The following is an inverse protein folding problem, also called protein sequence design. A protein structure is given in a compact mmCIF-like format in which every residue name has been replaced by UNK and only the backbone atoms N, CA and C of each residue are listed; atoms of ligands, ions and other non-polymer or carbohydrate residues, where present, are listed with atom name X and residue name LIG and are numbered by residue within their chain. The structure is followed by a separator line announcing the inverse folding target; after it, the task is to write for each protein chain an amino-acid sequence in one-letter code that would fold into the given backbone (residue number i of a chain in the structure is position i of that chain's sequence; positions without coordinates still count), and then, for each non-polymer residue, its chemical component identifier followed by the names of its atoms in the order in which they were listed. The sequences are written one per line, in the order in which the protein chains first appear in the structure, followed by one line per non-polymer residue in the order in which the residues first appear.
data_IF_456180995317
#
_entry.id   IF_456180995317
#
_cell.length_a   1.000
_cell.length_b   1.000
_cell.length_c   1.000
_cell.angle_alpha   90.00
_cell.angle_beta   90.00
_cell.angle_gamma   90.00
#
_symmetry.space_group_name_H-M   'P 1'
#
loop_
_entity.id
_entity.type
_entity.pdbx_description
1 polymer ?
#
# COMPACT_ATOMS: atom_id res chain seq x y z
N UNK A 1 -0.85 -2.88 -13.62
CA UNK A 1 0.72 -2.58 -13.87
C UNK A 1 0.65 -1.58 -15.27
N UNK A 2 0.77 -0.24 -15.12
CA UNK A 2 1.04 0.35 -16.18
C UNK A 2 2.56 0.28 -16.38
N UNK A 3 3.16 -0.58 -18.07
CA UNK A 3 4.42 0.02 -18.28
C UNK A 3 5.11 1.53 -18.04
N UNK A 4 5.88 0.93 -17.09
CA UNK A 4 6.88 2.54 -16.39
C UNK A 4 7.76 2.23 -17.25
N UNK A 5 7.67 2.63 -18.60
CA UNK A 5 9.38 2.79 -19.43
C UNK A 5 9.94 3.84 -19.03
N UNK A 6 11.55 3.85 -18.56
CA UNK A 6 12.16 5.05 -18.64
C UNK A 6 13.04 5.69 -19.50
N UNK A 7 12.20 6.49 -20.23
CA UNK A 7 12.23 7.51 -21.49
C UNK A 7 13.34 8.56 -20.73
N UNK A 8 14.49 8.18 -20.56
CA UNK A 8 15.40 9.62 -21.16
C UNK A 8 16.69 9.17 -19.88
N UNK A 9 17.73 8.48 -20.05
CA UNK A 9 18.82 8.61 -19.42
C UNK A 9 20.03 8.87 -20.38
N UNK A 10 20.10 10.18 -21.14
CA UNK A 10 20.29 10.80 -21.94
C UNK A 10 21.91 10.91 -20.96
N UNK A 11 22.67 10.94 -21.11
CA UNK A 11 24.12 11.90 -20.10
C UNK A 11 24.15 12.87 -21.01
N UNK A 12 24.35 13.83 -20.09
CA UNK A 12 24.66 15.14 -20.33
C UNK A 12 26.34 14.96 -20.29
N UNK A 13 26.91 15.23 -21.88
CA UNK A 13 28.73 14.90 -21.43
C UNK A 13 29.38 15.95 -20.74
N UNK A 14 30.20 15.78 -19.63
CA UNK A 14 31.08 17.38 -19.33
C UNK A 14 32.26 16.08 -18.72
N UNK A 15 33.40 16.70 -18.99
CA UNK A 15 34.71 16.23 -19.52
C UNK A 15 35.15 16.18 -17.66
N UNK A 16 36.25 15.05 -17.66
CA UNK A 16 36.48 14.65 -16.42
C UNK A 16 37.64 15.51 -15.94
N UNK A 17 37.22 15.64 -14.37
CA UNK A 17 38.64 16.11 -13.67
C UNK A 17 38.13 16.62 -12.55
N UNK A 18 37.06 15.85 -11.28
CA UNK A 18 37.30 15.95 -9.51
C UNK A 18 36.65 15.11 -9.38
N UNK A 19 36.96 14.58 -8.19
CA UNK A 19 36.04 13.64 -7.30
C UNK A 19 35.36 14.52 -6.91
N UNK A 20 33.61 14.36 -7.48
CA UNK A 20 32.40 14.95 -7.42
C UNK A 20 31.82 14.09 -6.93
N UNK A 21 30.38 15.21 -6.42
CA UNK A 21 29.41 14.77 -5.16
C UNK A 21 28.57 13.58 -5.83
N UNK A 22 28.87 12.56 -5.39
CA UNK A 22 28.16 11.31 -6.31
C UNK A 22 26.97 11.04 -5.34
N UNK A 23 26.90 11.08 -3.98
CA UNK A 23 25.90 11.04 -3.06
C UNK A 23 25.32 12.43 -2.40
N UNK A 24 24.31 12.96 -1.85
CA UNK A 24 24.07 13.92 -1.17
C UNK A 24 25.04 13.76 0.41
N UNK A 25 25.55 12.93 0.81
CA UNK A 25 26.40 12.51 1.67
C UNK A 25 27.12 13.21 1.22
N UNK A 26 28.07 13.17 0.36
CA UNK A 26 29.92 13.65 -0.45
C UNK A 26 29.77 14.91 0.04
N UNK A 27 28.39 15.90 0.41
CA UNK A 27 28.07 17.10 -0.11
C UNK A 27 28.62 17.74 1.44
N UNK A 28 29.29 18.90 1.46
CA UNK A 28 29.84 19.63 2.80
C UNK A 28 28.71 20.58 2.84
N UNK A 29 27.50 20.88 1.94
CA UNK A 29 26.59 22.13 2.25
C UNK A 29 25.57 20.99 2.13
N UNK A 30 24.80 22.04 3.65
CA UNK A 30 23.29 21.13 4.15
C UNK A 30 21.96 20.97 2.64
N UNK A 31 22.38 22.09 1.61
CA UNK A 31 21.43 21.90 0.59
C UNK A 31 22.20 21.36 -0.09
N UNK A 32 21.75 20.30 -1.35
CA UNK A 32 22.33 19.55 -2.12
C UNK A 32 21.81 20.02 -4.30
N UNK A 33 21.91 20.39 -4.70
CA UNK A 33 21.03 20.25 -5.64
C UNK A 33 21.23 19.26 -6.86
N UNK A 34 20.20 18.75 -7.00
CA UNK A 34 19.59 17.00 -7.29
C UNK A 34 19.60 16.69 -8.40
N UNK A 35 18.68 17.68 -9.16
CA UNK A 35 18.00 17.47 -10.35
C UNK A 35 16.90 19.27 -10.52
N UNK A 36 17.03 18.73 -12.56
CA UNK A 36 16.53 20.09 -12.73
C UNK A 36 14.58 19.04 -13.17
N UNK A 37 13.76 19.54 -13.14
CA UNK A 37 12.59 18.91 -13.18
C UNK A 37 11.38 20.09 -14.20
N UNK A 38 10.52 19.97 -14.91
CA UNK A 38 9.49 20.77 -15.64
C UNK A 38 8.72 21.37 -14.55
N UNK A 39 8.33 22.60 -14.59
CA UNK A 39 7.23 23.03 -13.73
C UNK A 39 6.51 24.15 -14.69
N UNK A 40 5.53 23.39 -14.94
CA UNK A 40 4.97 24.40 -16.21
C UNK A 40 5.82 24.15 -17.16
N UNK A 41 5.43 25.43 -17.95
CA UNK A 41 6.23 25.92 -19.29
C UNK A 41 8.41 26.16 -18.59
N UNK A 42 8.42 26.34 -17.30
CA UNK A 42 9.35 26.59 -16.93
C UNK A 42 10.61 25.33 -16.15
N UNK A 43 11.56 25.29 -16.20
CA UNK A 43 12.47 24.88 -15.43
C UNK A 43 12.64 25.14 -13.84
N UNK A 44 12.37 23.91 -13.02
CA UNK A 44 12.79 23.72 -11.81
C UNK A 44 13.55 23.22 -11.35
N UNK A 45 14.80 24.02 -10.55
CA UNK A 45 15.63 23.20 -9.06
C UNK A 45 15.41 22.51 -8.67
N UNK A 46 15.58 21.38 -7.98
CA UNK A 46 15.27 20.95 -6.88
C UNK A 46 16.08 20.20 -6.33
N UNK A 47 16.29 20.62 -4.86
CA UNK A 47 17.41 20.27 -4.07
C UNK A 47 16.96 19.54 -3.15
N UNK A 48 17.90 18.93 -2.59
CA UNK A 48 17.82 17.86 -1.11
C UNK A 48 18.36 18.45 -0.07
N UNK A 49 17.86 18.49 1.30
CA UNK A 49 18.20 18.83 2.28
C UNK A 49 18.29 18.28 3.20
N UNK A 50 19.86 17.61 3.69
CA UNK A 50 20.12 16.81 4.48
C UNK A 50 20.06 16.82 6.16
N UNK A 51 19.08 17.72 6.16
CA UNK A 51 18.78 18.04 7.55
C UNK A 51 17.35 16.99 7.81
N UNK A 52 16.49 17.44 7.14
CA UNK A 52 15.33 16.81 7.21
C UNK A 52 14.95 15.83 6.32
N UNK A 53 16.04 15.08 5.08
CA UNK A 53 15.60 14.29 4.21
C UNK A 53 14.64 14.24 3.30
N UNK A 54 14.30 15.84 2.62
CA UNK A 54 13.40 17.00 1.93
C UNK A 54 13.82 17.30 1.03
N UNK A 55 13.20 17.26 -0.25
CA UNK A 55 13.33 18.27 -1.25
C UNK A 55 12.76 19.51 -1.13
N UNK A 56 13.50 20.57 -1.86
CA UNK A 56 12.68 21.88 -2.05
C UNK A 56 13.11 22.52 -3.44
N UNK A 57 12.30 23.54 -3.74
CA UNK A 57 12.66 24.16 -4.80
C UNK A 57 13.44 25.16 -4.92
N UNK A 58 14.35 25.42 -5.20
CA UNK A 58 15.18 27.16 -5.92
C UNK A 58 14.15 28.35 -4.96
N UNK A 59 13.49 28.45 -5.43
CA UNK A 59 12.77 29.43 -4.50
C UNK A 59 12.90 29.37 -3.06
N UNK A 60 12.84 28.52 -2.32
CA UNK A 60 12.44 27.94 -0.87
C UNK A 60 14.06 27.86 -0.45
N UNK A 61 15.03 27.50 -1.30
CA UNK A 61 17.02 27.89 -1.09
C UNK A 61 17.14 28.72 -1.02
N UNK A 62 17.81 29.82 0.42
CA UNK A 62 18.53 30.93 0.61
C UNK A 62 20.01 30.72 1.36
N UNK A 63 20.67 29.76 1.29
CA UNK A 63 21.71 29.18 1.71
C UNK A 63 22.94 28.78 0.43
N UNK A 64 24.15 28.76 0.62
CA UNK A 64 24.81 27.94 -0.28
C UNK A 64 24.20 26.64 -0.52
N UNK A 65 24.78 26.41 -1.70
CA UNK A 65 24.68 24.74 -1.86
C UNK A 65 25.42 23.80 -2.81
N UNK A 66 25.45 22.73 -2.61
CA UNK A 66 26.34 22.28 -3.42
C UNK A 66 25.78 21.54 -4.27
N UNK A 67 26.50 20.48 -5.61
CA UNK A 67 26.16 20.08 -6.99
C UNK A 67 26.24 18.66 -7.17
N UNK A 68 25.30 17.98 -7.32
CA UNK A 68 25.69 16.15 -7.85
C UNK A 68 26.77 16.38 -9.04
N UNK A 69 27.57 15.57 -9.23
CA UNK A 69 28.00 15.45 -10.17
C UNK A 69 27.62 15.29 -11.45
N UNK A 70 26.35 13.98 -11.46
CA UNK A 70 25.82 13.51 -12.62
C UNK A 70 24.02 14.51 -12.69
N UNK A 71 24.16 15.90 -12.49
CA UNK A 71 22.78 15.96 -12.67
C UNK A 71 21.57 15.88 -13.86
N UNK A 72 20.44 15.71 -13.21
CA UNK A 72 19.47 15.33 -14.50
C UNK A 72 18.69 15.90 -14.93
N UNK A 73 17.97 16.66 -16.08
CA UNK A 73 16.76 16.85 -16.52
C UNK A 73 15.58 15.95 -16.62
N UNK A 74 14.51 16.07 -16.57
CA UNK A 74 13.51 15.35 -16.15
C UNK A 74 12.58 16.94 -16.76
N UNK A 75 12.10 15.72 -18.05
CA UNK A 75 10.86 16.64 -18.92
C UNK A 75 9.73 16.54 -18.34
N UNK A 76 9.18 15.53 -17.55
CA UNK A 76 7.61 15.51 -16.46
C UNK A 76 7.76 16.47 -15.70
N UNK A 77 6.49 17.09 -15.21
CA UNK A 77 6.49 17.70 -14.18
C UNK A 77 6.63 16.97 -12.75
N UNK A 78 7.49 17.25 -12.26
CA UNK A 78 7.95 16.64 -10.69
C UNK A 78 6.52 16.65 -9.68
N UNK A 79 5.59 17.31 -9.86
CA UNK A 79 4.64 17.32 -9.23
C UNK A 79 3.57 16.00 -9.63
N UNK A 80 3.56 15.98 -11.18
CA UNK A 80 2.66 15.02 -11.56
C UNK A 80 3.18 13.36 -10.84
N UNK A 81 2.16 12.23 -10.08
CA UNK A 81 2.15 11.43 -9.28
C UNK A 81 2.31 10.29 -10.74
N UNK A 82 1.73 10.30 -11.78
CA UNK A 82 2.15 9.31 -13.07
C UNK A 82 3.70 9.95 -13.41
N UNK A 83 4.40 9.65 -13.04
CA UNK A 83 5.36 9.71 -13.77
C UNK A 83 6.39 8.94 -13.26
N UNK A 84 8.01 8.63 -13.89
CA UNK A 84 9.05 8.13 -13.31
C UNK A 84 9.65 8.23 -12.25
N UNK A 85 10.08 7.13 -11.67
CA UNK A 85 10.97 7.52 -10.49
C UNK A 85 12.38 8.21 -10.68
N UNK A 86 12.17 9.33 -9.98
CA UNK A 86 13.52 9.94 -9.91
C UNK A 86 14.17 10.52 -8.78
N UNK A 87 15.89 10.91 -9.02
CA UNK A 87 16.31 11.14 -7.92
C UNK A 87 15.69 12.25 -6.85
N UNK A 88 15.82 12.10 -5.76
CA UNK A 88 15.22 12.69 -4.40
C UNK A 88 14.14 12.26 -4.31
N UNK A 89 13.40 11.21 -5.04
CA UNK A 89 11.97 10.94 -4.76
C UNK A 89 12.26 9.17 -3.59
N UNK A 90 11.15 9.22 -2.77
CA UNK A 90 10.82 8.08 -1.51
C UNK A 90 10.43 6.84 -2.40
N UNK A 91 10.96 5.40 -2.72
CA UNK A 91 10.76 4.71 -3.20
C UNK A 91 10.85 3.41 -2.61
N UNK A 92 10.18 2.40 -2.84
CA UNK A 92 10.58 0.98 -1.97
C UNK A 92 10.89 0.30 -2.87
N UNK A 93 11.83 -0.45 -2.80
CA UNK A 93 13.01 -1.03 -3.44
C UNK A 93 13.04 -2.70 -3.12
N UNK A 94 12.58 -3.47 -4.27
CA UNK A 94 12.03 -4.63 -4.33
C UNK A 94 13.47 -5.71 -4.33
N UNK A 95 13.80 -6.28 -3.01
CA UNK A 95 15.23 -7.47 -3.52
C UNK A 95 14.72 -8.59 -4.06
N UNK A 96 15.57 -8.86 -4.83
CA UNK A 96 15.45 -10.43 -5.47
C UNK A 96 15.20 -11.57 -4.96
N UNK A 97 14.80 -11.32 -3.59
CA UNK A 97 13.45 -12.45 -2.62
C UNK A 97 14.45 -13.46 -2.25
N UNK A 98 14.25 -14.13 -1.31
CA UNK A 98 13.73 -15.42 -0.82
C UNK A 98 12.31 -15.79 -0.34
N UNK A 99 11.90 -14.44 0.68
CA UNK A 99 10.26 -14.59 1.09
C UNK A 99 10.18 -12.85 0.87
N UNK A 100 10.42 -12.00 0.24
CA UNK A 100 9.84 -10.45 -0.42
C UNK A 100 10.52 -9.43 0.38
N UNK A 101 11.90 -8.88 0.75
CA UNK A 101 12.01 -8.05 1.67
C UNK A 101 11.99 -6.69 0.92
N UNK A 102 11.21 -5.96 1.20
CA UNK A 102 10.87 -4.58 0.74
C UNK A 102 12.02 -3.57 1.28
N UNK A 103 12.46 -2.96 0.71
CA UNK A 103 13.41 -1.42 1.44
C UNK A 103 12.27 0.12 1.16
N UNK A 104 11.84 0.51 2.20
CA UNK A 104 11.35 1.73 1.91
C UNK A 104 13.23 2.77 2.21
N UNK A 105 13.25 3.13 0.70
CA UNK A 105 14.45 4.19 0.83
C UNK A 105 14.12 5.51 -0.36
N UNK A 106 15.14 7.17 0.20
CA UNK A 106 15.07 8.08 -0.80
C UNK A 106 16.23 7.78 -1.61
N UNK A 107 16.53 8.08 -2.84
CA UNK A 107 16.96 7.66 -4.12
C UNK A 107 18.37 9.40 -3.76
N UNK A 108 19.38 9.50 -3.37
CA UNK A 108 20.02 10.48 -2.98
C UNK A 108 21.75 10.76 -3.41
N UNK A 109 21.85 9.90 -4.66
CA UNK A 109 22.93 9.55 -5.65
C UNK A 109 22.20 9.32 -6.51
N UNK A 110 23.48 9.21 -7.35
CA UNK A 110 23.73 8.58 -9.12
C UNK A 110 25.04 8.73 -9.72
N UNK A 111 25.21 7.29 -10.13
CA UNK A 111 26.82 7.36 -10.28
C UNK A 111 26.02 6.71 -12.06
N UNK A 112 27.50 6.18 -12.58
CA UNK A 112 27.29 5.62 -14.23
C UNK A 112 28.43 4.19 -13.87
N UNK A 113 28.39 3.29 -14.09
CA UNK A 113 29.14 2.21 -14.38
C UNK A 113 29.07 1.29 -15.86
N UNK A 114 29.59 1.86 -17.01
CA UNK A 114 29.72 1.04 -18.30
C UNK A 114 28.25 0.95 -18.65
N UNK A 115 28.00 2.75 -18.84
CA UNK A 115 27.03 3.28 -18.93
C UNK A 115 25.56 2.95 -18.69
N UNK A 116 25.90 2.50 -17.29
CA UNK A 116 24.41 1.72 -16.59
C UNK A 116 24.30 2.35 -15.71
N UNK A 117 23.44 2.75 -15.21
CA UNK A 117 23.08 3.95 -13.95
C UNK A 117 22.95 2.96 -12.50
N UNK A 118 23.27 3.69 -11.71
CA UNK A 118 23.70 2.92 -10.31
C UNK A 118 23.00 4.03 -9.51
N UNK A 119 21.83 3.86 -8.58
CA UNK A 119 21.44 4.88 -7.54
C UNK A 119 21.97 4.95 -6.61
N UNK A 120 21.94 5.49 -5.57
CA UNK A 120 22.67 5.35 -3.42
C UNK A 120 20.77 5.45 -3.36
N UNK A 121 20.91 4.57 -2.35
CA UNK A 121 19.97 4.11 -1.54
C UNK A 121 19.86 4.40 -0.22
N UNK A 122 19.43 5.51 0.40
CA UNK A 122 19.38 5.97 1.65
C UNK A 122 18.29 5.29 2.26
N UNK A 123 18.20 4.67 3.41
CA UNK A 123 17.05 4.11 4.24
C UNK A 123 16.02 5.16 4.85
N UNK A 124 14.92 5.17 4.45
CA UNK A 124 14.11 6.33 5.22
C UNK A 124 13.89 5.92 6.78
N UNK A 125 14.02 4.87 7.43
CA UNK A 125 14.08 4.62 8.37
C UNK A 125 15.73 4.10 8.85
N UNK A 126 16.00 4.89 10.15
CA UNK A 126 16.99 4.24 10.59
C UNK A 126 17.13 3.43 11.69
N UNK A 127 16.29 2.46 12.00
CA UNK A 127 16.18 1.52 12.64
C UNK A 127 16.32 0.23 11.34
N UNK A 128 16.00 0.61 10.00
CA UNK A 128 16.07 -0.94 9.00
C UNK A 128 17.98 -1.22 9.23
N UNK A 129 17.65 -2.52 9.33
CA UNK A 129 19.22 -3.24 9.75
C UNK A 129 19.72 -2.95 8.72
N UNK A 130 19.52 -2.69 7.02
CA UNK A 130 20.37 -2.54 5.64
C UNK A 130 21.15 -1.08 5.87
N UNK A 131 22.15 -0.76 5.68
CA UNK A 131 22.91 0.05 5.48
C UNK A 131 22.91 1.18 3.80
N UNK A 132 23.16 2.06 4.11
CA UNK A 132 22.80 2.91 2.74
C UNK A 132 23.85 2.12 2.22
N UNK A 133 23.25 1.88 0.43
CA UNK A 133 24.09 1.23 -0.86
C UNK A 133 23.77 1.49 -1.97
N UNK A 134 24.56 1.32 -3.08
CA UNK A 134 24.52 1.65 -4.39
C UNK A 134 24.14 0.74 -4.77
N UNK A 135 22.96 0.59 -6.18
CA UNK A 135 22.37 -0.28 -6.83
C UNK A 135 22.03 -0.40 -7.82
N UNK A 136 22.41 -0.66 -9.21
CA UNK A 136 22.01 -0.82 -10.40
C UNK A 136 20.45 -0.61 -10.71
N UNK A 137 19.61 0.36 -11.46
CA UNK A 137 18.58 0.97 -11.38
C UNK A 137 17.97 0.28 -12.21
N UNK A 138 17.41 -0.74 -12.20
CA UNK A 138 16.48 -1.91 -12.78
C UNK A 138 14.83 -0.99 -12.20
N UNK A 139 14.15 -0.50 -13.58
CA UNK A 139 12.92 0.25 -12.86
C UNK A 139 11.68 -0.46 -12.82
N UNK A 140 12.02 -1.83 -13.27
CA UNK A 140 11.14 -3.18 -12.09
C UNK A 140 11.26 -3.14 -11.11
N UNK A 141 12.44 -2.57 -10.39
CA UNK A 141 12.69 -3.51 -8.85
C UNK A 141 12.27 -2.13 -8.24
N UNK A 142 11.60 -0.41 -8.74
CA UNK A 142 11.30 0.70 -7.92
C UNK A 142 10.36 1.12 -8.12
N UNK A 143 9.65 0.93 -7.39
CA UNK A 143 8.31 1.37 -7.20
C UNK A 143 8.22 3.11 -6.57
N UNK A 144 7.46 4.10 -7.23
CA UNK A 144 7.35 5.39 -6.41
C UNK A 144 6.66 4.89 -5.48
N UNK A 145 7.02 5.77 -4.26
CA UNK A 145 5.58 5.86 -3.19
C UNK A 145 5.87 7.69 -2.97
N UNK A 146 6.76 8.36 -2.80
CA UNK A 146 6.27 10.22 -3.14
C UNK A 146 7.32 10.87 -3.42
N UNK A 147 7.15 11.62 -3.26
CA UNK A 147 8.43 12.86 -3.93
C UNK A 147 9.06 13.33 -2.57
N UNK A 148 8.95 12.89 -1.20
CA UNK A 148 10.02 13.93 0.05
C UNK A 148 10.14 14.95 0.20
N UNK A 149 8.50 15.38 0.21
CA UNK A 149 8.46 17.19 0.65
C UNK A 149 8.24 17.21 1.52
N UNK A 150 8.70 17.78 2.52
CA UNK A 150 8.53 18.54 3.45
C UNK A 150 7.20 18.64 3.81
N UNK A 151 6.54 18.19 5.39
CA UNK A 151 5.34 18.45 5.25
C UNK A 151 4.28 17.41 4.95
N UNK A 152 4.40 16.15 3.82
CA UNK A 152 3.73 15.34 3.67
C UNK A 152 3.76 14.15 3.88
N UNK A 153 4.72 13.85 5.03
CA UNK A 153 4.65 12.51 5.68
C UNK A 153 3.57 12.46 6.36
N UNK A 154 2.59 12.01 6.50
CA UNK A 154 1.39 11.34 7.26
C UNK A 154 2.10 10.42 8.18
N UNK A 155 2.93 10.86 9.13
CA UNK A 155 3.48 9.96 10.44
C UNK A 155 2.42 8.16 10.55
N UNK A 156 3.38 7.35 10.41
CA UNK A 156 2.49 6.13 11.02
C UNK A 156 2.62 6.05 12.75
N UNK A 157 1.77 5.40 13.51
CA UNK A 157 1.67 6.15 14.73
C UNK A 157 1.74 3.89 15.00
N UNK A 158 1.70 3.06 14.22
CA UNK A 158 1.50 1.94 14.48
C UNK A 158 3.29 1.38 14.40
N UNK A 159 3.76 0.43 15.33
CA UNK A 159 4.88 -0.84 14.55
C UNK A 159 4.61 -1.44 13.41
N UNK A 160 5.24 -1.49 13.05
CA UNK A 160 5.54 -2.72 11.63
C UNK A 160 6.62 -3.47 11.33
N UNK A 161 6.71 -4.20 11.22
CA UNK A 161 7.64 -5.04 11.06
C UNK A 161 8.82 -4.98 9.64
N UNK A 162 7.97 -3.89 8.90
CA UNK A 162 8.60 -3.44 7.14
C UNK A 162 9.46 -2.14 7.60
N UNK A 163 9.46 -1.46 8.62
CA UNK A 163 10.43 -0.16 9.01
C UNK A 163 9.94 1.12 8.04
N UNK A 164 8.45 1.00 7.63
CA UNK A 164 7.52 1.84 7.31
C UNK A 164 7.97 3.22 8.29
N UNK A 165 7.84 4.15 7.23
CA UNK A 165 7.44 5.32 8.12
C UNK A 165 6.51 6.99 8.51
N UNK A 166 5.89 6.25 6.95
CA UNK A 166 4.83 6.90 6.87
C UNK A 166 3.62 6.22 6.05
N UNK A 167 2.48 6.72 5.96
CA UNK A 167 1.69 5.75 5.01
C UNK A 167 1.58 5.27 3.91
N UNK A 168 2.42 6.54 3.24
CA UNK A 168 2.56 6.22 1.56
C UNK A 168 3.18 4.47 1.26
N UNK A 169 4.18 4.57 2.30
CA UNK A 169 5.08 3.18 2.43
C UNK A 169 3.88 2.44 2.69
N UNK A 170 3.69 2.45 3.49
CA UNK A 170 2.45 0.91 4.03
C UNK A 170 1.66 1.24 3.56
N UNK A 171 1.06 1.48 2.41
CA UNK A 171 -0.04 1.39 1.43
C UNK A 171 0.94 0.57 0.71
N UNK A 172 1.86 0.82 0.38
CA UNK A 172 2.73 0.20 -0.77
C UNK A 172 3.07 -1.35 -0.37
N UNK A 173 3.36 -0.92 0.60
CA UNK A 173 3.81 -2.65 1.46
C UNK A 173 2.07 -3.61 1.18
N UNK A 174 1.35 -3.07 1.82
CA UNK A 174 0.03 -3.70 1.90
C UNK A 174 -0.38 -3.94 0.50
N UNK A 175 -0.57 -3.13 -0.79
CA UNK A 175 -0.60 -4.05 -2.14
C UNK A 175 0.00 -4.87 -2.51
N UNK A 176 1.32 -4.77 -2.42
CA UNK A 176 2.35 -5.53 -2.91
C UNK A 176 2.40 -7.16 -2.51
N UNK A 177 1.85 -7.20 -0.89
CA UNK A 177 1.89 -8.32 0.22
C UNK A 177 0.72 -8.30 -0.61
N UNK A 178 -0.44 -8.01 -0.44
CA UNK A 178 -2.01 -8.19 -0.73
C UNK A 178 -1.90 -9.29 -2.14
N UNK A 179 -1.36 -8.46 -3.40
CA UNK A 179 -1.34 -9.09 -4.76
C UNK A 179 -0.70 -10.29 -4.60
N UNK A 180 0.45 -10.48 -3.97
CA UNK A 180 1.57 -11.51 -4.14
C UNK A 180 0.64 -12.78 -3.38
N UNK A 181 0.09 -12.77 -2.48
CA UNK A 181 -0.60 -13.76 -1.63
C UNK A 181 -2.17 -13.90 -1.77
N UNK A 182 -3.09 -13.14 -1.92
CA UNK A 182 -4.52 -13.66 -2.08
C UNK A 182 -4.88 -14.41 -3.30
N UNK A 183 -4.02 -14.50 -4.36
CA UNK A 183 -4.29 -15.44 -5.05
C UNK A 183 -4.36 -16.98 -4.36
N UNK A 184 -2.88 -16.78 -4.36
CA UNK A 184 -2.42 -17.95 -3.57
C UNK A 184 -3.45 -19.01 -2.71
N UNK A 185 -4.15 -18.08 -1.79
CA UNK A 185 -5.01 -18.20 -1.02
C UNK A 185 -6.08 -18.43 -1.49
N UNK A 186 -6.86 -17.89 -1.92
CA UNK A 186 -8.32 -18.08 -2.67
C UNK A 186 -8.44 -19.22 -3.61
N UNK A 187 -7.04 -19.62 -4.33
CA UNK A 187 -7.12 -20.69 -5.18
C UNK A 187 -7.11 -22.02 -3.86
N UNK A 188 -6.36 -21.88 -3.03
CA UNK A 188 -6.02 -22.79 -1.96
C UNK A 188 -7.36 -23.59 -1.28
N UNK A 189 -8.11 -22.91 -1.32
CA UNK A 189 -9.51 -22.66 -0.71
C UNK A 189 -10.81 -23.42 -2.13
N UNK A 190 -10.40 -23.01 -3.63
CA UNK A 190 -11.56 -22.94 -4.45
C UNK A 190 -10.65 -24.57 -4.61
N UNK A 191 -9.22 -24.81 -5.20
CA UNK A 191 -9.59 -26.81 -5.09
C UNK A 191 -9.56 -27.20 -4.36
N UNK A 192 -9.66 -26.68 -2.85
CA UNK A 192 -9.58 -28.02 -1.59
C UNK A 192 -11.12 -27.84 -0.97
N UNK A 193 -12.10 -28.66 -1.50
CA UNK A 193 -13.51 -28.34 -1.43
C UNK A 193 -13.75 -28.81 0.30
N UNK A 194 -13.22 -29.71 1.05
CA UNK A 194 -13.44 -30.56 2.30
C UNK A 194 -12.64 -28.90 3.30
N UNK A 195 -11.58 -27.87 3.03
CA UNK A 195 -11.35 -26.79 3.86
C UNK A 195 -12.88 -26.43 3.95
N UNK A 196 -12.65 -26.10 6.32
CA UNK A 196 -14.03 -25.21 6.28
C UNK A 196 -14.38 -23.85 5.99
N UNK A 197 -15.60 -23.31 5.69
CA UNK A 197 -15.48 -22.08 5.81
C UNK A 197 -15.69 -21.25 7.16
N UNK A 198 -15.76 -20.26 7.78
CA UNK A 198 -15.87 -19.92 8.99
C UNK A 198 -15.07 -19.33 9.78
N UNK A 199 -15.03 -19.01 10.85
CA UNK A 199 -13.71 -18.55 11.74
C UNK A 199 -12.47 -18.39 11.10
N UNK A 200 -11.31 -19.60 11.92
CA UNK A 200 -10.33 -19.65 10.84
C UNK A 200 -10.11 -19.32 9.38
N UNK A 201 -11.10 -19.42 8.45
CA UNK A 201 -10.50 -18.76 7.24
C UNK A 201 -10.73 -17.24 7.07
N UNK A 202 -11.47 -16.61 8.39
CA UNK A 202 -11.71 -15.42 8.40
C UNK A 202 -10.51 -14.70 9.19
N UNK A 203 -10.08 -15.23 9.56
CA UNK A 203 -8.81 -15.25 10.66
C UNK A 203 -7.21 -15.50 9.90
N UNK A 204 -7.52 -16.16 8.70
CA UNK A 204 -6.71 -16.42 7.91
C UNK A 204 -6.44 -15.24 6.95
N UNK A 205 -7.77 -14.87 6.28
CA UNK A 205 -7.50 -13.67 5.26
C UNK A 205 -7.26 -12.20 6.17
N UNK A 206 -7.44 -12.40 7.27
CA UNK A 206 -6.43 -11.49 8.15
C UNK A 206 -4.98 -11.31 7.96
N UNK A 207 -4.71 -12.72 8.31
CA UNK A 207 -3.67 -13.20 7.99
C UNK A 207 -2.82 -13.16 7.35
N UNK A 208 -3.46 -13.53 6.01
CA UNK A 208 -2.53 -13.52 4.17
C UNK A 208 -2.39 -12.00 3.75
N UNK A 209 -3.18 -11.17 4.02
CA UNK A 209 -3.16 -9.98 3.87
C UNK A 209 -2.23 -8.86 4.71
N UNK A 210 -1.58 -9.22 6.20
CA UNK A 210 -0.70 -8.79 6.84
C UNK A 210 0.00 -9.19 7.66
N UNK A 211 0.26 -10.21 7.11
CA UNK A 211 1.61 -11.37 7.95
C UNK A 211 2.99 -10.86 7.32
N UNK A 212 3.83 -10.31 8.23
CA UNK A 212 5.36 -9.61 8.37
C UNK A 212 5.02 -8.35 7.46
N UNK A 213 4.11 -7.87 7.81
CA UNK A 213 3.74 -6.47 8.37
C UNK A 213 3.77 -5.94 9.37
N UNK A 214 2.69 -6.42 10.16
CA UNK A 214 2.12 -6.51 11.84
C UNK A 214 2.41 -7.63 11.94
N UNK A 215 2.45 -7.45 13.86
CA UNK A 215 3.07 -9.15 14.41
C UNK A 215 1.51 -9.12 15.20
N UNK A 216 0.91 -8.99 15.07
CA UNK A 216 -1.03 -9.56 14.99
C UNK A 216 -1.94 -9.51 14.16
N UNK A 217 -0.95 -9.51 13.51
CA UNK A 217 -1.93 -10.50 12.03
C UNK A 217 -2.26 -11.37 12.02
N UNK A 218 -3.75 -11.90 12.48
CA UNK A 218 -4.91 -12.93 12.38
C UNK A 218 -4.85 -13.35 14.14
N UNK A 219 -4.50 -12.33 14.89
CA UNK A 219 -4.93 -11.73 16.07
C UNK A 219 -6.15 -10.81 16.39
N UNK A 220 -7.46 -11.45 17.25
CA UNK A 220 -7.77 -10.49 17.77
C UNK A 220 -7.31 -9.17 18.85
N UNK A 221 -7.59 -8.28 18.57
CA UNK A 221 -7.70 -7.31 19.37
C UNK A 221 -7.86 -7.24 20.90
N UNK A 222 -6.97 -7.31 22.08
CA UNK A 222 -7.47 -6.78 23.23
C UNK A 222 -7.73 -5.30 23.78
N UNK A 223 -7.69 -4.33 22.81
CA UNK A 223 -8.17 -2.95 22.89
C UNK A 223 -9.47 -2.70 22.69
N UNK A 224 -9.96 -1.49 22.69
CA UNK A 224 -11.43 -0.96 22.59
C UNK A 224 -10.56 -0.10 21.09
N UNK A 225 -11.40 -0.17 19.94
CA UNK A 225 -11.38 -0.01 18.78
C UNK A 225 -12.24 1.06 18.12
N UNK A 226 -12.42 2.27 18.06
CA UNK A 226 -13.48 2.90 17.60
C UNK A 226 -13.16 3.34 16.19
N UNK A 227 -14.14 3.29 15.12
CA UNK A 227 -13.73 3.35 13.52
C UNK A 227 -14.33 4.97 13.81
N UNK A 228 -13.07 5.73 13.93
CA UNK A 228 -13.15 6.88 13.19
C UNK A 228 -13.98 7.73 13.16
N UNK A 229 -14.45 7.68 12.28
CA UNK A 229 -15.47 8.11 11.47
C UNK A 229 -16.75 8.48 12.00
N UNK A 230 -17.66 7.49 13.06
CA UNK A 230 -18.71 7.91 13.44
C UNK A 230 -18.57 7.44 15.31
N UNK A 231 -17.58 7.69 15.79
CA UNK A 231 -17.75 7.58 17.27
C UNK A 231 -18.03 6.06 17.52
N UNK A 232 -18.23 5.04 16.41
CA UNK A 232 -19.42 4.06 16.99
C UNK A 232 -18.82 2.53 17.84
N UNK A 233 -19.06 2.74 18.73
CA UNK A 233 -18.76 1.59 19.66
C UNK A 233 -18.59 0.18 18.81
N UNK A 234 -17.89 -0.72 18.73
CA UNK A 234 -17.57 -2.00 17.95
C UNK A 234 -17.81 -2.99 19.54
N UNK A 235 -17.87 -4.37 19.12
CA UNK A 235 -17.72 -5.42 20.40
C UNK A 235 -16.86 -4.98 21.67
N UNK A 236 -16.61 -4.98 22.39
CA UNK A 236 -16.39 -5.01 23.84
C UNK A 236 -14.90 -6.21 23.83
N UNK A 237 -13.32 -6.05 23.62
CA UNK A 237 -12.42 -7.09 23.36
C UNK A 237 -13.00 -8.41 23.81
N UNK A 238 -13.63 -8.39 25.29
CA UNK A 238 -13.89 -9.73 25.73
C UNK A 238 -14.95 -10.67 25.00
N UNK A 239 -15.70 -9.92 24.10
CA UNK A 239 -16.51 -10.08 24.04
C UNK A 239 -16.67 -10.89 22.18
N UNK A 240 -15.67 -10.39 21.80
CA UNK A 240 -15.24 -10.60 20.45
C UNK A 240 -15.42 -12.74 20.18
N UNK A 241 -15.18 -13.30 21.13
CA UNK A 241 -14.65 -14.31 20.68
C UNK A 241 -15.77 -14.99 20.99
N UNK A 242 -16.91 -14.80 21.75
CA UNK A 242 -18.45 -15.44 21.81
C UNK A 242 -18.78 -15.40 20.76
N UNK A 243 -18.70 -13.55 20.11
CA UNK A 243 -19.65 -13.02 19.28
C UNK A 243 -19.62 -13.64 17.74
N UNK A 244 -18.18 -14.03 17.42
CA UNK A 244 -17.47 -14.74 16.33
C UNK A 244 -17.61 -15.84 16.20
N UNK A 245 -18.00 -17.14 17.27
CA UNK A 245 -18.02 -18.30 17.47
C UNK A 245 -19.72 -18.36 17.21
N UNK A 246 -20.41 -17.33 17.37
CA UNK A 246 -21.91 -17.64 17.50
C UNK A 246 -22.61 -17.66 16.54
N UNK A 247 -21.82 -16.22 15.45
CA UNK A 247 -21.81 -16.09 13.95
C UNK A 247 -21.75 -17.30 13.19
N UNK A 248 -20.38 -17.70 13.43
CA UNK A 248 -20.00 -18.64 12.43
C UNK A 248 -20.81 -20.12 12.45
N UNK A 249 -21.07 -20.46 13.89
CA UNK A 249 -22.24 -21.46 13.77
C UNK A 249 -23.58 -21.20 12.87
N UNK A 250 -23.53 -20.14 12.12
CA UNK A 250 -24.80 -20.28 11.50
C UNK A 250 -24.27 -20.04 9.96
N UNK A 251 -22.65 -19.70 10.02
CA UNK A 251 -22.20 -19.26 8.54
C UNK A 251 -21.09 -20.77 8.22
N UNK A 252 -21.49 -21.96 8.06
CA UNK A 252 -20.64 -22.77 7.59
C UNK A 252 -20.49 -23.21 6.14
N UNK A 253 -19.39 -23.90 5.95
CA UNK A 253 -19.40 -24.37 3.93
C UNK A 253 -20.98 -25.13 3.64
N UNK A 254 -20.99 -25.93 5.09
CA UNK A 254 -22.27 -26.93 4.38
C UNK A 254 -23.86 -25.47 4.62
N UNK A 255 -23.80 -24.65 5.25
CA UNK A 255 -24.96 -23.27 5.05
C UNK A 255 -24.81 -23.14 3.84
N UNK A 256 -23.60 -22.34 3.59
CA UNK A 256 -23.23 -22.25 1.84
C UNK A 256 -23.48 -22.89 0.82
N UNK A 257 -23.19 -24.22 0.99
CA UNK A 257 -23.93 -24.86 -0.29
C UNK A 257 -25.08 -25.16 -0.75
N UNK A 258 -26.24 -24.57 0.48
CA UNK A 258 -27.21 -24.91 0.59
C UNK A 258 -27.77 -23.74 -0.70
N UNK A 259 -26.87 -22.27 -0.66
CA UNK A 259 -27.35 -21.25 -1.28
C UNK A 259 -27.42 -21.37 -2.62
N UNK A 260 -28.31 -21.60 -3.68
CA UNK A 260 -28.57 -21.83 -5.22
C UNK A 260 -29.03 -20.53 -6.40
N UNK A 261 -29.49 -19.64 -5.41
CA UNK A 261 -29.30 -18.40 -6.22
C UNK A 261 -28.70 -17.54 -6.10
N UNK A 262 -28.92 -16.27 -6.49
CA UNK A 262 -28.14 -14.84 -6.65
C UNK A 262 -28.78 -14.15 -5.41
N UNK A 263 -29.51 -14.03 -5.04
CA UNK A 263 -30.41 -12.80 -4.04
C UNK A 263 -29.93 -13.53 -2.51
N UNK A 264 -30.37 -14.75 -2.47
CA UNK A 264 -29.85 -15.72 -1.69
C UNK A 264 -28.37 -15.18 -1.03
N UNK A 265 -27.61 -15.71 -1.97
CA UNK A 265 -26.14 -14.90 -1.97
C UNK A 265 -25.93 -14.15 -1.07
N UNK A 266 -26.24 -12.88 -2.32
CA UNK A 266 -26.29 -11.35 -2.07
C UNK A 266 -26.78 -11.12 -0.21
N UNK A 267 -27.90 -11.94 0.03
CA UNK A 267 -28.50 -11.24 1.47
C UNK A 267 -27.08 -12.19 2.46
N UNK A 268 -26.84 -13.11 2.03
CA UNK A 268 -25.56 -13.39 2.95
C UNK A 268 -24.74 -13.14 3.03
N UNK A 269 -24.17 -12.22 1.87
CA UNK A 269 -22.61 -11.41 2.05
C UNK A 269 -22.64 -10.00 2.75
N UNK A 270 -24.16 -9.47 2.68
CA UNK A 270 -24.66 -8.28 3.43
C UNK A 270 -24.71 -8.55 4.86
N UNK A 271 -25.34 -9.68 5.35
CA UNK A 271 -25.15 -10.13 6.76
C UNK A 271 -24.27 -10.32 7.39
N UNK A 272 -22.94 -11.16 6.20
CA UNK A 272 -21.99 -11.07 6.56
C UNK A 272 -21.09 -9.94 6.89
N UNK A 273 -20.91 -9.12 5.94
CA UNK A 273 -20.16 -8.10 6.01
C UNK A 273 -20.96 -6.75 7.44
N UNK A 274 -22.05 -6.78 7.64
CA UNK A 274 -22.64 -6.08 8.57
C UNK A 274 -22.19 -6.87 9.98
N UNK A 275 -22.47 -7.82 10.16
CA UNK A 275 -22.19 -8.78 11.48
C UNK A 275 -20.51 -8.63 11.49
N UNK A 276 -19.23 -9.00 11.11
CA UNK A 276 -17.99 -8.92 11.03
C UNK A 276 -18.00 -6.75 11.12
N UNK A 277 -18.21 -6.22 10.29
CA UNK A 277 -18.31 -4.79 10.83
C UNK A 277 -18.78 -4.22 11.90
N UNK A 278 -19.40 -4.73 12.57
CA UNK A 278 -20.03 -4.62 13.81
C UNK A 278 -19.05 -5.05 14.93
N UNK A 279 -18.34 -6.41 14.94
CA UNK A 279 -17.95 -7.07 15.82
C UNK A 279 -16.40 -6.49 15.64
N UNK A 280 -16.07 -6.30 14.96
CA UNK A 280 -14.34 -5.69 14.16
C UNK A 280 -13.31 -6.30 14.88
N UNK A 281 -12.92 -7.06 14.66
CA UNK A 281 -12.22 -8.01 15.64
C UNK A 281 -11.00 -8.30 15.65
N UNK A 282 -10.51 -6.93 14.95
CA UNK A 282 -8.57 -6.72 14.79
C UNK A 282 -8.16 -5.53 15.21
N UNK A 283 -7.21 -5.41 15.14
CA UNK A 283 -7.00 -3.83 15.61
C UNK A 283 -6.68 -2.48 14.14
N UNK A 284 -6.29 -3.35 12.77
CA UNK A 284 -6.74 -2.39 12.03
C UNK A 284 -7.40 -3.61 10.92
N UNK A 285 -7.20 -2.93 9.57
CA UNK A 285 -7.50 -4.27 8.50
C UNK A 285 -8.71 -5.34 8.59
N UNK A 286 -9.54 -4.55 9.11
CA UNK A 286 -10.90 -5.11 9.30
C UNK A 286 -11.94 -4.93 7.74
N UNK A 287 -12.19 -4.06 7.67
CA UNK A 287 -12.70 -3.69 6.60
C UNK A 287 -12.29 -4.65 5.02
N UNK A 288 -11.02 -4.84 4.81
CA UNK A 288 -10.15 -5.61 3.97
C UNK A 288 -10.28 -7.13 3.84
N UNK A 289 -10.05 -7.37 5.18
CA UNK A 289 -10.12 -8.91 5.98
C UNK A 289 -11.38 -9.14 5.34
N UNK A 290 -12.93 -8.53 5.91
CA UNK A 290 -14.35 -8.83 5.52
C UNK A 290 -14.45 -8.74 3.94
N UNK A 291 -14.04 -7.91 2.80
CA UNK A 291 -14.23 -7.98 1.47
C UNK A 291 -13.35 -9.28 1.20
N UNK A 292 -12.02 -9.39 1.22
CA UNK A 292 -11.71 -10.94 0.93
C UNK A 292 -12.29 -12.40 1.19
N UNK A 293 -13.02 -12.06 2.75
CA UNK A 293 -13.60 -13.08 2.73
C UNK A 293 -15.02 -12.93 2.38
N UNK A 294 -15.35 -12.03 1.58
CA UNK A 294 -16.96 -12.19 1.01
C UNK A 294 -16.34 -12.68 -0.36
N UNK A 295 -15.35 -12.15 -0.90
CA UNK A 295 -14.74 -12.55 -2.52
C UNK A 295 -14.59 -14.77 -1.94
N UNK A 296 -13.79 -14.99 -1.12
CA UNK A 296 -13.68 -16.32 -1.05
C UNK A 296 -15.12 -16.56 -0.97
N UNK A 297 -16.09 -16.64 -0.17
CA UNK A 297 -17.86 -16.93 -0.41
C UNK A 297 -18.09 -17.06 -1.23
N UNK A 298 -18.40 -15.82 -2.34
CA UNK A 298 -18.64 -16.10 -3.17
C UNK A 298 -18.09 -16.81 -4.47
N UNK A 299 -16.64 -16.84 -4.36
CA UNK A 299 -15.78 -18.03 -5.53
C UNK A 299 -16.58 -19.50 -5.50
N UNK A 300 -16.51 -19.77 -4.19
CA UNK A 300 -16.84 -21.23 -3.41
C UNK A 300 -18.47 -21.13 -4.36
N UNK A 301 -19.29 -20.33 -4.42
CA UNK A 301 -20.85 -20.37 -5.12
C UNK A 301 -20.32 -19.90 -6.45
N UNK A 302 -19.33 -19.66 -7.20
CA UNK A 302 -19.12 -19.87 -8.77
C UNK A 302 -19.75 -18.30 -9.41
N UNK A 303 -19.56 -17.39 -8.33
CA UNK A 303 -19.39 -15.92 -8.54
C UNK A 303 -17.95 -15.00 -8.45
N UNK A 304 -17.80 -14.27 -8.95
CA UNK A 304 -16.81 -13.43 -8.35
C UNK A 304 -17.60 -11.84 -7.61
N UNK A 305 -16.57 -11.33 -6.48
CA UNK A 305 -16.82 -10.53 -6.29
C UNK A 305 -16.05 -9.65 -6.27
N UNK A 306 -16.10 -8.46 -7.00
CA UNK A 306 -15.23 -7.41 -7.01
C UNK A 306 -15.48 -6.17 -6.74
N UNK A 307 -15.66 -5.46 -5.15
CA UNK A 307 -15.77 -4.43 -4.43
C UNK A 307 -14.90 -3.57 -5.05
N UNK A 308 -13.42 -3.71 -5.14
CA UNK A 308 -12.57 -2.69 -5.34
C UNK A 308 -12.61 -2.43 -6.71
N UNK A 309 -13.45 -2.65 -7.36
CA UNK A 309 -13.70 -1.61 -8.73
C UNK A 309 -14.67 -0.37 -8.51
N UNK A 310 -15.61 -0.73 -6.99
CA UNK A 310 -16.35 0.73 -6.84
C UNK A 310 -15.69 1.15 -5.36
N UNK A 311 -14.90 1.05 -5.26
CA UNK A 311 -14.10 1.80 -4.04
C UNK A 311 -12.53 2.34 -4.41
N UNK A 312 -11.96 2.29 -5.61
CA UNK A 312 -10.69 2.69 -6.09
C UNK A 312 -10.59 4.34 -6.65
N UNK A 313 -11.81 4.91 -6.11
CA UNK A 313 -11.85 6.25 -6.67
C UNK A 313 -12.48 6.94 -5.07
N UNK A 314 -12.13 8.16 -4.88
CA UNK A 314 -12.68 8.79 -3.75
C UNK A 314 -14.08 8.94 -3.75
N UNK A 315 -14.84 9.07 -4.39
CA UNK A 315 -16.39 9.27 -4.20
C UNK A 315 -16.83 7.53 -4.18
N UNK A 316 -16.35 6.36 -5.03
CA UNK A 316 -16.58 5.31 -4.39
C UNK A 316 -16.77 5.13 -3.44
N UNK A 317 -15.33 5.37 -2.45
CA UNK A 317 -15.06 5.04 -1.19
C UNK A 317 -16.01 5.66 -0.13
N UNK A 318 -16.18 7.05 -0.39
CA UNK A 318 -17.19 7.44 0.31
C UNK A 318 -18.52 6.57 0.18
N UNK A 319 -18.95 6.58 -1.28
CA UNK A 319 -20.43 5.69 -1.09
C UNK A 319 -20.65 4.53 -0.50
N UNK A 320 -19.19 3.53 -0.68
CA UNK A 320 -19.37 2.15 0.20
C UNK A 320 -19.55 2.72 1.50
N UNK A 321 -18.58 3.72 2.27
CA UNK A 321 -18.55 4.17 3.49
C UNK A 321 -19.75 4.37 4.20
N UNK A 322 -20.69 5.24 3.33
CA UNK A 322 -22.08 5.80 3.16
C UNK A 322 -23.22 4.25 3.50
N UNK A 323 -23.27 3.46 2.40
CA UNK A 323 -23.92 2.61 2.54
C UNK A 323 -23.80 1.46 3.91
N UNK A 324 -22.50 1.41 4.19
CA UNK A 324 -21.71 0.38 5.20
C UNK A 324 -22.50 0.88 6.37
N UNK A 325 -22.10 2.55 6.80
CA UNK A 325 -23.15 3.16 7.88
C UNK A 325 -24.54 2.90 7.98
N UNK A 326 -25.25 2.54 6.83
CA UNK A 326 -26.91 2.97 6.64
C UNK A 326 -27.01 1.32 6.86
N UNK A 327 -26.48 0.02 6.18
CA UNK A 327 -26.52 -1.23 6.72
C UNK A 327 -26.24 -1.39 8.24
N UNK A 328 -25.60 -0.79 9.16
CA UNK A 328 -25.06 -0.99 10.54
C UNK A 328 -26.05 -0.57 10.99
N UNK A 329 -27.23 0.85 10.31
CA UNK A 329 -28.67 0.97 11.34
C UNK A 329 -30.36 0.40 10.72
N UNK A 330 -29.64 -0.83 9.98
CA UNK A 330 -30.66 -1.56 9.38
C UNK A 330 -31.26 -0.79 8.19
N UNK A 331 -30.49 -0.12 7.64
CA UNK A 331 -30.90 -0.06 6.50
C UNK A 331 -29.87 -0.66 4.90
N UNK A 332 -30.03 -2.06 4.93
CA UNK A 332 -29.44 -2.51 4.24
C UNK A 332 -29.61 -2.55 2.69
N UNK A 333 -30.44 -1.09 1.75
CA UNK A 333 -30.43 -1.30 0.60
C UNK A 333 -29.55 -0.77 -0.59
N UNK A 334 -28.68 0.17 0.37
CA UNK A 334 -27.50 0.79 -0.06
C UNK A 334 -26.59 -0.21 -0.56
N UNK A 335 -25.80 -0.77 0.68
CA UNK A 335 -25.29 -1.95 0.39
C UNK A 335 -25.52 -3.16 -0.58
N UNK A 336 -27.18 -3.56 -0.31
CA UNK A 336 -27.68 -4.28 -1.19
C UNK A 336 -26.71 -4.37 -3.00
N UNK A 337 -27.27 -2.97 -3.27
CA UNK A 337 -27.40 -2.42 -4.54
C UNK A 337 -25.92 -2.45 -5.23
N UNK A 338 -24.84 -2.25 -3.95
CA UNK A 338 -23.09 -2.34 -4.00
C UNK A 338 -22.70 -3.54 -4.58
N UNK A 339 -23.65 -4.41 -3.65
CA UNK A 339 -23.09 -5.79 -3.53
C UNK A 339 -23.81 -6.84 -4.89
N UNK A 340 -25.00 -6.38 -5.39
CA UNK A 340 -25.35 -6.67 -6.61
C UNK A 340 -24.72 -6.68 -7.60
N UNK A 341 -24.48 -5.04 -7.46
CA UNK A 341 -23.26 -5.16 -9.29
C UNK A 341 -22.02 -5.23 -8.66
N UNK A 342 -21.77 -5.71 -7.74
CA UNK A 342 -19.84 -6.01 -7.18
C UNK A 342 -20.12 -7.55 -7.83
N UNK A 343 -21.19 -8.37 -7.70
CA UNK A 343 -21.45 -9.68 -8.00
C UNK A 343 -21.77 -10.15 -9.17
N UNK A 344 -20.49 -10.88 -9.97
CA UNK A 344 -20.66 -11.40 -11.30
C UNK A 344 -21.17 -13.18 -11.19
N UNK A 345 -21.31 -13.71 -11.67
CA UNK A 345 -21.25 -15.22 -12.45
C UNK A 345 -20.13 -15.60 -13.24
N UNK A 346 -19.10 -16.52 -12.51
CA UNK A 346 -17.80 -17.12 -13.56
C UNK A 346 -18.97 -18.03 -14.95
N UNK A 347 -18.07 -17.38 -15.73
CA UNK A 347 -18.81 -17.98 -16.80
C UNK A 347 -17.89 -19.64 -17.45
#
# INVERSE_FOLDING_TARGET
MHNMTFHGISLQKNKASSTGILSVDDAENTMVHIKTTKRNDNNCKVYWNKRNSCIYTKKSVTSSSSKLKHIRQYNEDFRNSERDVQIGDSVCYIFAIPHLPLLFCSITGIQFYENRPFVYLEPNNPKTPIKPMWQEFLPDRFIFVNDNRFGNKNSIIMDTEIYAICRDELDIAEEIYAETRVPSFLRSYIEDSTKPIGENAFRECHLTLFKGIYNWAGIYRNNEVIVQTEKRATAHPSDISIELNTFFNTLTRSQLRKIKDKDTLIRTLVDTHKTLAWIHPFQDGNGRSIRLFLELISLTRGYRFNLEAFICNRRGKKSYYHAVRQSLKNNHLPIKKLFTEALSKIK
#
